data_IF_697891620831
#
_entry.id   IF_697891620831
#
_cell.length_a   1.000
_cell.length_b   1.000
_cell.length_c   1.000
_cell.angle_alpha   90.00
_cell.angle_beta   90.00
_cell.angle_gamma   90.00
#
_symmetry.space_group_name_H-M   'P 1'
#
loop_
_entity.id
_entity.type
_entity.pdbx_description
1 polymer ?
#
# COMPACT_ATOMS: atom_id res chain seq x y z
N UNK A 1 16.84 -27.83 21.17
CA UNK A 1 15.59 -27.88 19.75
C UNK A 1 16.58 -26.79 19.61
N UNK A 2 16.88 -26.26 18.26
CA UNK A 2 17.39 -25.43 16.99
C UNK A 2 16.15 -24.72 16.77
N UNK A 3 15.95 -23.39 17.08
CA UNK A 3 14.84 -22.69 16.79
C UNK A 3 14.96 -22.22 14.78
N UNK A 4 13.68 -22.84 14.06
CA UNK A 4 14.14 -23.04 12.74
C UNK A 4 13.50 -21.54 12.11
N UNK A 5 14.43 -21.34 11.87
CA UNK A 5 14.49 -19.77 11.50
C UNK A 5 13.39 -19.41 10.20
N UNK A 6 12.20 -18.83 10.89
CA UNK A 6 11.07 -18.71 9.85
C UNK A 6 11.37 -17.82 8.65
N UNK A 7 11.47 -18.55 7.43
CA UNK A 7 11.48 -18.42 6.31
C UNK A 7 10.73 -16.59 6.49
N UNK A 8 11.86 -15.40 5.86
CA UNK A 8 11.23 -14.24 5.94
C UNK A 8 10.63 -14.22 4.21
N UNK A 9 9.41 -13.60 4.32
CA UNK A 9 8.99 -13.77 2.84
C UNK A 9 8.69 -12.54 2.79
N UNK A 10 8.89 -11.72 1.22
CA UNK A 10 8.65 -10.01 1.24
C UNK A 10 8.19 -10.10 0.08
N UNK A 11 7.07 -9.42 0.28
CA UNK A 11 6.21 -8.99 -0.99
C UNK A 11 6.94 -7.67 -1.70
N UNK A 12 7.69 -7.81 -2.41
CA UNK A 12 8.67 -6.55 -3.23
C UNK A 12 7.83 -5.11 -4.32
N UNK A 13 6.23 -5.96 -4.51
CA UNK A 13 5.54 -5.10 -5.29
C UNK A 13 4.30 -5.01 -4.55
N UNK A 14 3.69 -3.72 -4.17
CA UNK A 14 2.42 -3.02 -3.63
C UNK A 14 1.94 -2.22 -4.36
N UNK A 15 0.70 -1.95 -4.48
CA UNK A 15 0.27 -0.54 -4.46
C UNK A 15 -0.48 -0.36 -3.45
N UNK A 16 -0.74 0.69 -2.56
CA UNK A 16 -1.63 1.51 -1.57
C UNK A 16 -2.03 3.00 -1.90
N UNK A 17 -3.52 2.72 -1.93
CA UNK A 17 -4.46 4.02 -2.32
C UNK A 17 -5.04 4.44 -1.31
N UNK A 18 -5.75 6.06 -1.56
CA UNK A 18 -7.09 6.28 -0.97
C UNK A 18 -8.18 7.01 -2.17
N UNK A 19 -9.12 7.17 -1.80
CA UNK A 19 -10.18 7.39 -2.69
C UNK A 19 -10.48 8.68 -2.39
N UNK A 20 -10.23 9.35 -1.45
CA UNK A 20 -10.25 11.12 -1.29
C UNK A 20 -9.76 11.77 -2.63
N UNK A 21 -10.07 12.08 -3.61
CA UNK A 21 -9.48 13.14 -4.38
C UNK A 21 -9.33 14.23 -4.80
N UNK A 22 -9.79 14.72 -3.66
CA UNK A 22 -9.85 16.39 -2.76
C UNK A 22 -8.60 16.24 -2.44
N UNK A 23 -7.88 15.28 -1.27
CA UNK A 23 -6.74 15.62 -0.70
C UNK A 23 -5.45 14.96 -1.23
N UNK A 24 -5.80 13.59 -2.41
CA UNK A 24 -4.81 13.00 -3.39
C UNK A 24 -5.75 12.88 -4.57
N UNK A 25 -4.98 13.86 -5.33
CA UNK A 25 -5.82 14.65 -7.03
C UNK A 25 -4.91 13.37 -7.96
N UNK A 26 -6.04 12.37 -8.58
CA UNK A 26 -5.45 11.68 -9.50
C UNK A 26 -5.41 12.33 -10.73
N UNK A 27 -3.84 11.78 -11.25
CA UNK A 27 -3.49 12.42 -12.21
C UNK A 27 -4.00 11.74 -13.80
N UNK A 28 -4.32 10.60 -13.78
CA UNK A 28 -4.71 9.45 -14.58
C UNK A 28 -6.00 9.16 -14.56
N UNK A 29 -6.76 10.26 -14.94
CA UNK A 29 -8.35 10.01 -15.50
C UNK A 29 -8.65 8.64 -17.01
N UNK A 30 -8.57 7.81 -16.49
CA UNK A 30 -9.22 6.46 -17.37
C UNK A 30 -10.18 5.79 -16.73
N UNK A 31 -11.07 6.52 -16.78
CA UNK A 31 -12.50 6.20 -15.99
C UNK A 31 -12.93 4.77 -16.19
N UNK A 32 -12.26 3.81 -15.32
CA UNK A 32 -12.81 2.15 -15.49
C UNK A 32 -11.61 1.25 -14.57
N UNK A 33 -10.18 1.99 -14.63
CA UNK A 33 -9.07 1.67 -13.94
C UNK A 33 -9.03 1.61 -12.75
N UNK A 34 -9.93 2.64 -11.81
CA UNK A 34 -9.82 2.81 -10.42
C UNK A 34 -10.55 2.13 -9.51
N UNK A 35 -9.66 1.22 -8.78
CA UNK A 35 -10.16 0.32 -7.72
C UNK A 35 -11.50 0.86 -7.14
N UNK A 36 -12.51 0.64 -6.87
CA UNK A 36 -13.88 0.73 -5.97
C UNK A 36 -13.77 0.84 -4.33
N UNK A 37 -12.61 0.33 -3.79
CA UNK A 37 -12.40 0.67 -2.55
C UNK A 37 -11.06 1.38 -2.30
N UNK A 38 -10.48 1.51 -0.94
CA UNK A 38 -8.88 2.05 -0.52
C UNK A 38 -8.38 0.77 -0.60
N UNK A 39 -7.42 0.80 -1.07
CA UNK A 39 -5.94 -0.29 -0.96
C UNK A 39 -5.04 0.43 0.60
N UNK A 40 -5.19 -0.01 2.02
CA UNK A 40 -4.41 0.37 3.39
C UNK A 40 -3.61 -0.53 3.49
N UNK A 41 -3.02 0.46 4.57
CA UNK A 41 -1.94 -0.42 5.13
C UNK A 41 -2.75 -1.65 5.93
N UNK A 42 -3.51 -1.27 6.72
CA UNK A 42 -4.17 -2.11 7.49
C UNK A 42 -4.08 -3.58 6.95
N UNK A 43 -5.31 -3.05 5.69
CA UNK A 43 -5.94 -4.32 5.17
C UNK A 43 -4.84 -5.24 3.93
N UNK A 44 -3.45 -4.44 3.75
CA UNK A 44 -2.15 -5.02 3.58
C UNK A 44 -1.47 -6.16 4.51
N UNK A 45 -1.93 -5.40 5.86
CA UNK A 45 -1.19 -6.35 6.91
C UNK A 45 -2.22 -7.60 7.50
N UNK A 46 -2.90 -7.08 7.72
CA UNK A 46 -4.03 -8.45 7.63
C UNK A 46 -3.86 -9.37 6.10
N UNK A 47 -3.72 -9.14 5.29
CA UNK A 47 -3.62 -9.60 4.03
C UNK A 47 -2.42 -10.57 4.19
N UNK A 48 -0.77 -9.98 4.56
CA UNK A 48 0.07 -10.45 4.91
C UNK A 48 0.34 -11.34 6.14
N UNK A 49 -0.66 -11.35 7.19
CA UNK A 49 -0.56 -11.91 8.46
C UNK A 49 -1.01 -13.85 8.03
N UNK A 50 -2.15 -13.51 7.31
CA UNK A 50 -2.77 -14.71 6.70
C UNK A 50 -2.05 -15.70 6.01
N UNK A 51 -0.82 -14.59 5.12
CA UNK A 51 -0.58 -15.58 3.85
C UNK A 51 1.23 -15.97 4.32
N UNK A 52 1.26 -14.81 5.95
CA UNK A 52 3.42 -15.55 6.19
C UNK A 52 4.40 -14.49 5.49
N UNK A 53 3.60 -13.45 5.14
CA UNK A 53 4.78 -12.38 4.25
C UNK A 53 4.93 -11.40 5.22
N UNK A 54 6.19 -11.29 5.59
CA UNK A 54 6.67 -10.84 6.80
C UNK A 54 6.93 -8.88 6.51
N UNK A 55 7.07 -8.80 5.21
CA UNK A 55 7.36 -7.02 4.48
C UNK A 55 6.71 -6.82 3.55
N UNK A 56 6.64 -5.76 3.06
CA UNK A 56 5.96 -5.31 1.38
C UNK A 56 6.18 -4.07 1.33
N UNK A 57 7.26 -3.94 0.14
CA UNK A 57 7.58 -2.73 -0.41
C UNK A 57 6.50 -1.66 -1.10
N UNK A 58 5.71 -0.84 -0.68
CA UNK A 58 4.78 -0.08 -1.04
C UNK A 58 5.10 0.70 -2.28
N UNK A 59 5.47 0.29 -3.49
CA UNK A 59 5.28 1.17 -4.87
C UNK A 59 4.52 2.03 -5.17
N UNK A 60 4.91 3.43 -5.70
CA UNK A 60 3.88 4.46 -5.72
C UNK A 60 2.73 4.21 -6.87
N UNK A 61 1.72 4.43 -6.40
CA UNK A 61 0.58 4.03 -7.36
C UNK A 61 0.35 5.16 -8.71
N UNK A 62 0.34 4.46 -9.67
CA UNK A 62 0.28 5.28 -10.88
C UNK A 62 -0.44 6.30 -10.91
N UNK A 63 -1.48 6.47 -10.72
CA UNK A 63 -2.78 7.41 -10.87
C UNK A 63 -2.25 8.62 -10.05
N UNK A 64 -1.81 8.66 -9.06
CA UNK A 64 -0.84 10.07 -7.90
C UNK A 64 0.17 10.70 -8.87
N UNK A 65 0.91 9.88 -10.20
CA UNK A 65 1.86 10.50 -11.30
C UNK A 65 2.76 10.89 -10.24
N UNK A 66 3.64 12.08 -9.92
CA UNK A 66 4.46 13.10 -8.85
C UNK A 66 3.77 12.97 -7.81
N UNK A 67 2.76 13.11 -7.26
CA UNK A 67 2.14 13.00 -5.87
C UNK A 67 2.65 11.96 -5.07
N UNK A 68 3.59 11.92 -4.01
CA UNK A 68 3.97 11.17 -3.19
C UNK A 68 3.66 10.98 -2.00
N UNK A 69 2.48 12.16 -1.64
CA UNK A 69 2.11 12.41 -0.55
C UNK A 69 1.30 11.48 0.89
N UNK A 70 0.74 11.01 -0.16
CA UNK A 70 -0.13 9.36 0.73
C UNK A 70 1.36 7.98 0.66
N UNK A 71 1.81 7.88 -0.38
CA UNK A 71 3.19 7.07 -0.01
C UNK A 71 3.70 7.43 1.31
N UNK A 72 4.27 8.87 1.52
CA UNK A 72 4.98 9.32 2.35
C UNK A 72 3.81 8.86 3.82
N UNK A 73 2.70 9.77 3.76
CA UNK A 73 2.25 9.24 5.06
C UNK A 73 2.19 8.18 5.12
N UNK A 74 1.96 7.21 4.50
CA UNK A 74 1.57 5.77 4.87
C UNK A 74 2.93 5.40 5.54
N UNK A 75 4.69 5.54 5.29
CA UNK A 75 5.17 4.95 5.20
C UNK A 75 5.79 5.06 7.39
N UNK A 76 5.31 7.03 7.24
CA UNK A 76 5.49 7.32 8.51
C UNK A 76 4.23 7.25 9.56
N UNK A 77 3.31 6.07 8.82
CA UNK A 77 2.12 5.65 10.21
C UNK A 77 1.30 6.92 10.37
N UNK A 78 1.45 7.62 9.32
CA UNK A 78 0.74 9.08 9.15
C UNK A 78 -1.16 8.59 8.57
N UNK A 79 -1.74 7.80 8.76
CA UNK A 79 -2.74 7.63 7.37
C UNK A 79 -3.43 8.35 7.71
N UNK A 80 -4.07 9.04 9.22
CA UNK A 80 -5.34 9.93 9.18
C UNK A 80 -4.74 11.74 9.51
N UNK A 81 -3.63 11.69 9.18
CA UNK A 81 -2.54 13.16 8.89
C UNK A 81 -3.42 13.76 7.75
#
# INVERSE_FOLDING_TARGET
MSEISRMTIIDTHVHLWHQDRERYPSKLWVQGALQPHDGTAERLVDLMDRVGVTAALNVQVPWYGEDNRYQVSIIEGRIND
#
